data_IF_573504497311
#
_entry.id   IF_573504497311
#
_cell.length_a   1.000
_cell.length_b   1.000
_cell.length_c   1.000
_cell.angle_alpha   90.00
_cell.angle_beta   90.00
_cell.angle_gamma   90.00
#
_symmetry.space_group_name_H-M   'P 1'
#
loop_
_entity.id
_entity.type
_entity.pdbx_description
1 polymer ?
#
# COMPACT_ATOMS: atom_id res chain seq x y z
N UNK A 1 -35.30 -28.52 57.58
CA UNK A 1 -34.38 -27.64 58.05
C UNK A 1 -34.30 -26.54 57.07
N UNK A 2 -35.30 -25.57 57.46
CA UNK A 2 -35.85 -24.43 56.94
C UNK A 2 -34.74 -23.31 57.45
N UNK A 3 -34.77 -22.64 56.89
CA UNK A 3 -33.75 -20.99 56.75
C UNK A 3 -33.39 -20.43 56.47
N UNK A 4 -33.38 -19.18 55.59
CA UNK A 4 -34.74 -18.10 55.97
C UNK A 4 -33.76 -16.94 54.40
N UNK A 5 -34.64 -16.44 53.60
CA UNK A 5 -34.46 -15.30 52.62
C UNK A 5 -33.99 -14.29 53.59
N UNK A 6 -33.10 -13.79 52.49
CA UNK A 6 -33.08 -11.91 52.96
C UNK A 6 -32.74 -11.26 51.28
N UNK A 7 -33.76 -10.44 51.45
CA UNK A 7 -34.02 -9.46 50.45
C UNK A 7 -32.91 -8.05 50.24
N UNK A 8 -32.60 -7.79 49.33
CA UNK A 8 -32.47 -6.51 49.51
C UNK A 8 -32.79 -5.72 48.03
N UNK A 9 -34.19 -4.96 48.17
CA UNK A 9 -34.58 -3.30 47.68
C UNK A 9 -33.52 -2.37 47.94
N UNK A 10 -33.04 -1.64 46.73
CA UNK A 10 -33.47 -0.22 47.01
C UNK A 10 -33.86 0.34 45.26
N UNK A 11 -35.12 0.74 45.32
CA UNK A 11 -35.81 1.91 44.22
C UNK A 11 -34.78 2.86 43.39
N UNK A 12 -35.49 2.88 42.23
CA UNK A 12 -34.97 4.06 41.51
C UNK A 12 -36.08 5.47 41.65
N UNK A 13 -35.50 6.18 41.51
CA UNK A 13 -36.31 7.81 41.24
C UNK A 13 -35.76 8.19 40.47
N UNK A 14 -36.85 7.85 39.40
CA UNK A 14 -37.46 8.66 38.56
C UNK A 14 -38.02 9.65 39.10
N UNK A 15 -37.83 11.08 39.25
CA UNK A 15 -38.81 12.26 38.96
C UNK A 15 -37.71 13.10 38.80
N UNK A 16 -37.67 13.99 37.62
CA UNK A 16 -37.98 15.90 37.30
C UNK A 16 -37.81 15.77 35.96
N UNK A 17 -38.97 15.59 35.45
CA UNK A 17 -39.85 15.96 34.46
C UNK A 17 -41.14 16.74 34.96
N UNK A 18 -40.90 18.57 34.68
CA UNK A 18 -41.79 19.11 33.79
C UNK A 18 -40.97 20.77 33.38
N UNK A 19 -41.28 21.13 32.55
CA UNK A 19 -42.58 21.50 31.68
C UNK A 19 -41.92 21.79 30.25
N UNK A 20 -43.04 21.94 29.48
CA UNK A 20 -43.55 22.54 27.99
C UNK A 20 -42.70 22.55 27.29
N UNK A 21 -43.50 21.45 26.35
CA UNK A 21 -43.57 21.90 24.50
C UNK A 21 -43.42 23.59 24.59
N UNK A 22 -42.78 23.71 23.77
CA UNK A 22 -43.08 24.49 21.79
C UNK A 22 -41.52 24.20 21.31
N UNK A 23 -41.89 23.99 19.89
CA UNK A 23 -41.90 24.21 18.58
C UNK A 23 -39.78 24.53 18.31
N UNK A 24 -39.36 23.26 18.47
CA UNK A 24 -37.98 23.65 16.82
C UNK A 24 -37.58 22.30 16.65
N UNK A 25 -38.04 21.61 14.65
CA UNK A 25 -38.11 20.76 14.32
C UNK A 25 -36.38 20.78 14.06
N UNK A 26 -35.53 21.03 14.66
CA UNK A 26 -33.84 21.22 14.95
C UNK A 26 -33.30 20.08 15.61
N UNK A 27 -33.88 19.46 16.81
CA UNK A 27 -33.02 18.53 17.45
C UNK A 27 -32.83 17.03 16.49
N UNK A 28 -34.02 16.35 15.76
CA UNK A 28 -34.14 15.42 14.75
C UNK A 28 -32.94 15.98 13.66
N UNK A 29 -32.31 16.90 13.42
CA UNK A 29 -31.50 16.75 12.63
C UNK A 29 -30.20 16.76 12.89
N UNK A 30 -30.10 17.51 14.30
CA UNK A 30 -28.72 17.13 15.33
C UNK A 30 -28.62 16.15 15.74
N UNK A 31 -29.74 14.71 15.50
CA UNK A 31 -29.29 13.43 15.97
C UNK A 31 -28.32 12.61 14.85
N UNK A 32 -29.26 13.26 13.78
CA UNK A 32 -29.15 12.14 12.69
C UNK A 32 -27.91 12.47 11.84
N UNK A 33 -27.30 13.83 12.04
CA UNK A 33 -25.89 13.85 11.80
C UNK A 33 -24.78 13.79 12.72
N UNK A 34 -25.19 13.08 13.81
CA UNK A 34 -24.31 12.66 14.66
C UNK A 34 -23.91 11.07 14.49
N UNK A 35 -24.68 10.31 14.33
CA UNK A 35 -24.83 8.98 13.59
C UNK A 35 -23.96 8.79 12.30
N UNK A 36 -23.74 9.94 11.44
CA UNK A 36 -23.29 9.50 10.35
C UNK A 36 -21.73 10.02 10.57
N UNK A 37 -21.54 10.70 11.98
CA UNK A 37 -19.79 10.11 12.32
C UNK A 37 -19.44 9.34 12.39
N UNK A 38 -20.44 8.73 13.18
CA UNK A 38 -19.58 7.24 13.86
C UNK A 38 -19.35 5.31 12.91
N UNK A 39 -20.27 6.33 11.79
CA UNK A 39 -19.71 4.93 10.65
C UNK A 39 -19.00 5.70 9.55
N UNK A 40 -17.95 5.97 10.66
CA UNK A 40 -16.23 6.12 9.41
C UNK A 40 -15.86 4.66 9.77
N UNK A 41 -16.08 3.68 8.38
CA UNK A 41 -15.00 2.64 8.85
C UNK A 41 -13.73 2.55 8.83
N UNK A 42 -13.09 2.09 9.83
CA UNK A 42 -11.70 2.10 10.28
C UNK A 42 -11.98 1.16 9.08
N UNK A 43 -11.41 0.86 7.97
CA UNK A 43 -10.53 0.22 7.14
C UNK A 43 -9.10 0.05 7.35
N UNK A 44 -9.07 -0.67 8.70
CA UNK A 44 -8.11 -1.29 8.97
C UNK A 44 -7.51 -1.71 7.66
N UNK A 45 -6.76 -1.12 7.16
CA UNK A 45 -5.57 -2.05 5.80
C UNK A 45 -4.51 -2.49 7.03
N UNK A 46 -4.80 -3.42 7.45
CA UNK A 46 -3.22 -3.98 8.07
C UNK A 46 -2.27 -3.95 6.65
N UNK A 47 -1.41 -2.91 6.59
CA UNK A 47 -0.50 -2.75 5.43
C UNK A 47 0.67 -3.92 6.38
N UNK A 48 0.55 -4.91 5.95
CA UNK A 48 1.50 -5.92 6.06
C UNK A 48 2.62 -5.29 5.81
N UNK A 49 3.58 -5.16 6.95
CA UNK A 49 5.00 -4.78 6.62
C UNK A 49 5.79 -5.28 6.48
N UNK A 50 5.93 -5.53 5.12
CA UNK A 50 6.85 -6.98 4.58
C UNK A 50 8.11 -6.27 4.60
N UNK A 51 8.68 -6.95 5.79
CA UNK A 51 10.29 -6.32 6.11
C UNK A 51 11.06 -7.08 4.86
N UNK A 52 11.69 -6.41 3.87
CA UNK A 52 12.24 -6.83 2.95
C UNK A 52 14.00 -7.28 3.61
N UNK A 53 14.00 -8.63 4.23
CA UNK A 53 15.46 -8.86 4.41
C UNK A 53 15.58 -9.55 3.04
N UNK A 54 17.39 -8.75 2.71
CA UNK A 54 17.74 -9.37 2.17
C UNK A 54 17.98 -10.79 1.77
N UNK A 55 17.22 -11.46 1.24
CA UNK A 55 17.14 -13.07 1.83
C UNK A 55 17.70 -13.79 0.52
N UNK A 56 19.07 -13.89 0.91
CA UNK A 56 20.01 -14.73 -0.37
C UNK A 56 19.17 -16.57 -0.88
N UNK A 57 18.31 -16.58 -0.17
CA UNK A 57 17.83 -17.99 -0.60
C UNK A 57 16.58 -17.97 -0.66
N UNK A 58 15.86 -17.11 -1.03
CA UNK A 58 14.43 -16.81 -1.59
C UNK A 58 13.77 -16.27 -2.87
N UNK A 59 15.33 -15.98 -3.87
CA UNK A 59 14.86 -14.75 -4.85
C UNK A 59 14.26 -15.86 -6.10
N UNK A 60 13.54 -15.23 -6.94
CA UNK A 60 13.05 -15.84 -8.26
C UNK A 60 13.87 -14.90 -9.38
N UNK A 61 14.76 -15.78 -10.12
CA UNK A 61 15.71 -14.81 -10.59
C UNK A 61 14.38 -14.47 -12.37
N UNK A 62 13.98 -13.19 -13.04
CA UNK A 62 13.34 -13.23 -13.71
C UNK A 62 13.68 -12.45 -14.45
N UNK A 63 13.63 -12.51 -15.82
CA UNK A 63 14.07 -11.55 -17.19
C UNK A 63 14.10 -10.05 -16.91
N UNK A 64 14.53 -9.47 -17.76
CA UNK A 64 14.26 -8.02 -17.81
C UNK A 64 13.35 -7.39 -18.08
N UNK A 65 12.92 -7.87 -19.08
CA UNK A 65 11.21 -7.96 -19.76
C UNK A 65 10.27 -8.30 -18.94
N UNK A 66 9.59 -8.02 -17.88
CA UNK A 66 8.48 -8.36 -16.93
C UNK A 66 7.34 -8.11 -17.00
N UNK A 67 6.27 -9.59 -17.20
CA UNK A 67 4.99 -9.63 -17.23
C UNK A 67 4.80 -9.41 -15.81
N UNK A 68 3.96 -8.23 -15.40
CA UNK A 68 3.35 -8.23 -14.48
C UNK A 68 2.07 -8.60 -14.21
N UNK A 69 1.38 -9.66 -14.96
CA UNK A 69 0.53 -10.64 -15.01
C UNK A 69 0.44 -11.95 -14.52
N UNK A 70 1.62 -11.75 -14.41
CA UNK A 70 1.90 -13.32 -14.49
C UNK A 70 3.01 -13.55 -12.73
N UNK A 71 3.38 -12.39 -12.10
CA UNK A 71 3.96 -12.41 -10.96
C UNK A 71 3.01 -12.47 -9.98
N UNK A 72 3.42 -13.94 -9.20
CA UNK A 72 2.87 -14.06 -7.74
C UNK A 72 3.17 -13.65 -7.16
N UNK A 73 2.14 -12.94 -6.20
CA UNK A 73 2.31 -12.09 -4.89
C UNK A 73 2.63 -12.84 -3.93
N UNK A 74 3.77 -11.71 -2.46
CA UNK A 74 4.48 -12.25 -1.39
C UNK A 74 5.63 -13.51 -1.97
N UNK A 75 5.98 -12.89 -3.13
CA UNK A 75 7.58 -13.03 -3.67
C UNK A 75 8.53 -12.13 -4.22
N UNK A 76 9.93 -12.36 -4.09
CA UNK A 76 10.84 -11.53 -3.88
C UNK A 76 11.92 -11.86 -5.31
N UNK A 77 11.59 -10.62 -6.30
CA UNK A 77 12.41 -11.19 -7.81
C UNK A 77 13.89 -10.48 -7.97
N UNK A 78 14.42 -11.32 -8.54
CA UNK A 78 15.87 -10.24 -9.01
C UNK A 78 16.04 -10.27 -10.70
N UNK A 79 16.47 -9.37 -10.94
CA UNK A 79 16.95 -8.78 -11.89
C UNK A 79 18.61 -8.71 -12.17
N UNK A 80 19.05 -9.92 -13.12
CA UNK A 80 20.78 -9.31 -13.71
C UNK A 80 20.54 -8.62 -14.48
N UNK A 81 21.49 -7.46 -14.99
CA UNK A 81 21.56 -7.07 -16.18
C UNK A 81 23.08 -6.61 -16.13
N UNK A 82 23.61 -6.07 -17.23
CA UNK A 82 25.28 -6.30 -17.38
C UNK A 82 25.72 -5.22 -16.90
N UNK A 83 24.70 -4.24 -16.45
CA UNK A 83 25.03 -2.58 -15.48
C UNK A 83 24.72 -2.95 -14.12
N UNK A 84 23.56 -3.46 -13.50
CA UNK A 84 23.11 -3.48 -12.10
C UNK A 84 22.60 -4.96 -12.10
N UNK A 85 22.40 -4.89 -10.82
CA UNK A 85 21.36 -6.14 -9.49
C UNK A 85 20.79 -5.42 -8.96
N UNK A 86 19.44 -5.63 -9.38
CA UNK A 86 18.43 -5.44 -8.45
C UNK A 86 17.14 -6.36 -7.75
N UNK A 87 16.83 -6.37 -6.61
CA UNK A 87 16.06 -7.37 -6.11
C UNK A 87 14.40 -6.39 -5.93
N UNK A 88 13.86 -6.69 -6.31
CA UNK A 88 12.33 -5.99 -6.04
C UNK A 88 10.66 -6.99 -5.93
N UNK A 89 9.85 -6.67 -4.76
CA UNK A 89 9.05 -6.77 -4.76
C UNK A 89 7.50 -6.09 -5.27
N UNK A 90 6.97 -7.13 -5.77
CA UNK A 90 5.22 -6.06 -6.35
C UNK A 90 4.06 -6.82 -5.70
N UNK A 91 3.34 -5.76 -5.28
CA UNK A 91 2.78 -5.97 -4.14
C UNK A 91 0.96 -5.62 -4.91
N UNK A 92 0.83 -5.89 -6.48
CA UNK A 92 0.06 -5.91 -7.08
C UNK A 92 -0.38 -4.13 -7.53
N UNK A 93 0.56 -3.24 -7.11
CA UNK A 93 -0.29 -1.74 -7.09
C UNK A 93 1.38 -1.02 -7.10
N UNK A 94 2.06 -1.40 -6.38
CA UNK A 94 3.72 -0.51 -6.20
C UNK A 94 4.90 -1.75 -6.37
N UNK A 95 5.76 -1.11 -6.48
CA UNK A 95 7.24 -2.28 -6.31
C UNK A 95 8.00 -1.14 -5.79
N UNK A 96 8.51 -1.50 -4.71
CA UNK A 96 9.63 -1.96 -3.95
C UNK A 96 11.00 -2.88 -3.76
N UNK A 97 12.29 -2.17 -4.07
CA UNK A 97 13.55 -2.82 -4.26
C UNK A 97 14.73 -2.25 -3.58
N UNK A 98 15.60 -3.12 -3.76
CA UNK A 98 17.10 -2.80 -3.27
C UNK A 98 18.02 -3.04 -4.71
N UNK A 99 18.88 -1.90 -4.89
CA UNK A 99 19.86 -2.18 -6.05
C UNK A 99 20.88 -2.77 -5.03
N UNK A 100 21.35 -3.72 -5.33
CA UNK A 100 22.62 -4.62 -5.10
C UNK A 100 23.73 -3.81 -5.02
N UNK A 101 24.24 -4.08 -7.08
CA UNK A 101 25.36 -3.53 -7.55
C UNK A 101 24.95 -2.89 -8.61
N UNK A 102 25.39 -1.66 -8.92
CA UNK A 102 25.76 -1.18 -10.49
C UNK A 102 26.98 -0.34 -10.74
N UNK A 103 26.97 0.09 -12.19
CA UNK A 103 28.26 0.68 -12.37
C UNK A 103 28.06 2.61 -12.07
N UNK A 104 29.26 3.06 -11.65
CA UNK A 104 28.62 4.24 -11.16
C UNK A 104 28.33 5.64 -12.28
N UNK A 105 28.81 5.49 -13.49
CA UNK A 105 28.37 5.92 -14.46
C UNK A 105 27.46 5.62 -15.01
N UNK A 106 26.07 4.48 -14.75
CA UNK A 106 24.84 4.56 -14.97
C UNK A 106 23.85 4.30 -14.20
N UNK A 107 22.74 5.53 -14.69
CA UNK A 107 21.38 5.66 -13.69
C UNK A 107 20.71 4.22 -13.96
N UNK A 108 19.60 4.38 -13.49
CA UNK A 108 18.59 3.44 -13.39
C UNK A 108 17.15 3.56 -13.59
N UNK A 109 16.32 3.37 -14.70
CA UNK A 109 15.21 3.73 -14.81
C UNK A 109 13.91 3.08 -14.56
N UNK A 110 13.17 3.18 -13.94
CA UNK A 110 12.10 1.56 -13.98
C UNK A 110 10.67 2.27 -15.28
N UNK A 111 10.82 1.54 -16.15
CA UNK A 111 9.99 1.79 -17.15
C UNK A 111 8.68 0.86 -16.76
N UNK A 112 6.89 1.58 -16.37
CA UNK A 112 6.06 0.84 -16.47
C UNK A 112 5.56 0.60 -17.72
N UNK A 113 5.40 -0.82 -18.07
CA UNK A 113 4.45 -0.40 -19.74
C UNK A 113 3.22 -0.93 -19.92
N UNK A 114 2.45 -0.30 -20.75
CA UNK A 114 1.35 -0.65 -20.72
C UNK A 114 0.94 -1.93 -21.45
N UNK A 115 1.94 -2.31 -22.23
CA UNK A 115 1.81 -3.99 -22.59
C UNK A 115 2.80 -4.85 -22.29
N UNK A 116 2.36 -6.63 -22.00
CA UNK A 116 3.15 -7.16 -21.39
C UNK A 116 5.03 -7.11 -21.92
N UNK A 117 4.89 -6.43 -23.49
CA UNK A 117 5.87 -6.66 -23.78
C UNK A 117 6.77 -5.50 -23.90
N UNK A 118 6.76 -4.45 -23.40
CA UNK A 118 7.32 -3.65 -23.48
C UNK A 118 7.29 -2.83 -24.86
N UNK A 119 6.46 -2.76 -25.41
CA UNK A 119 6.84 -1.88 -26.65
C UNK A 119 6.74 -0.47 -26.43
N UNK A 120 7.49 0.36 -26.91
CA UNK A 120 7.27 1.67 -26.57
C UNK A 120 6.40 2.72 -26.80
N UNK A 121 5.72 2.99 -25.92
CA UNK A 121 4.32 3.65 -26.19
C UNK A 121 4.31 4.61 -25.35
N UNK A 122 3.23 5.90 -25.20
CA UNK A 122 3.14 7.25 -25.04
C UNK A 122 2.82 7.30 -23.60
N UNK A 123 2.02 6.06 -23.46
CA UNK A 123 0.99 5.73 -22.04
C UNK A 123 2.58 4.89 -20.67
N UNK A 124 3.44 4.74 -20.62
CA UNK A 124 4.36 3.83 -20.34
C UNK A 124 4.85 4.98 -19.14
N UNK A 125 5.15 4.76 -18.34
CA UNK A 125 5.00 5.29 -16.91
C UNK A 125 6.56 5.25 -16.45
N UNK A 126 7.96 6.00 -16.60
CA UNK A 126 8.87 5.93 -16.89
C UNK A 126 9.62 6.88 -15.25
N UNK A 127 10.22 6.23 -14.31
CA UNK A 127 10.62 7.09 -13.22
C UNK A 127 12.22 6.37 -13.32
N UNK A 128 13.24 7.70 -12.85
CA UNK A 128 14.13 7.32 -12.19
C UNK A 128 14.83 6.84 -10.84
N UNK A 129 15.45 5.53 -10.52
CA UNK A 129 15.22 5.10 -9.17
C UNK A 129 16.62 5.22 -8.52
N UNK A 130 17.45 5.80 -9.75
CA UNK A 130 18.98 5.50 -9.30
C UNK A 130 19.73 6.66 -10.48
N UNK A 131 20.16 7.90 -10.14
CA UNK A 131 21.37 8.43 -11.20
C UNK A 131 22.63 8.07 -10.84
N UNK A 132 23.09 8.32 -12.28
CA UNK A 132 24.57 8.54 -12.62
C UNK A 132 25.16 9.13 -11.38
N UNK A 133 26.54 8.57 -10.84
CA UNK A 133 27.48 9.12 -10.12
C UNK A 133 26.78 9.76 -8.77
N UNK A 134 26.21 9.08 -8.19
CA UNK A 134 24.85 9.43 -7.05
C UNK A 134 25.51 8.66 -6.15
N UNK A 135 26.32 8.90 -4.62
CA UNK A 135 25.97 7.67 -3.57
C UNK A 135 24.74 7.56 -3.10
N UNK A 136 24.08 6.37 -2.34
CA UNK A 136 25.76 4.81 -2.38
C UNK A 136 25.87 4.22 -3.78
N UNK A 137 26.68 3.38 -3.47
CA UNK A 137 26.63 2.54 -4.56
C UNK A 137 25.97 1.09 -4.76
N UNK A 138 25.76 1.11 -3.43
CA UNK A 138 25.47 -0.61 -3.01
C UNK A 138 24.63 -0.25 -1.78
N UNK A 139 22.95 -1.34 -2.09
CA UNK A 139 22.32 -1.33 -1.07
C UNK A 139 20.98 -0.33 -1.41
N UNK A 140 20.47 0.59 -2.07
CA UNK A 140 19.85 1.71 -2.56
C UNK A 140 18.26 1.03 -2.31
N UNK A 141 17.91 1.22 -1.24
CA UNK A 141 16.42 1.01 -1.40
C UNK A 141 15.55 1.90 -2.36
N UNK A 142 14.80 1.69 -3.17
CA UNK A 142 13.78 2.11 -3.93
C UNK A 142 12.45 1.89 -3.83
N UNK A 143 11.56 3.17 -4.38
CA UNK A 143 9.79 2.79 -4.68
C UNK A 143 9.74 3.32 -6.19
N UNK A 144 8.69 2.33 -6.46
CA UNK A 144 7.84 2.65 -7.91
C UNK A 144 6.50 2.69 -7.73
N UNK A 145 5.72 3.97 -6.81
CA UNK A 145 4.51 4.09 -7.14
C UNK A 145 2.89 3.93 -8.19
N UNK A 146 2.62 3.35 -8.25
CA UNK A 146 2.01 3.78 -9.75
C UNK A 146 1.38 5.22 -9.55
N UNK A 147 0.95 5.60 -10.66
CA UNK A 147 0.46 6.60 -10.58
C UNK A 147 -1.24 6.74 -10.28
N UNK A 148 -1.61 7.63 -9.23
CA UNK A 148 -2.96 7.40 -8.86
C UNK A 148 -4.03 8.00 -10.01
N UNK A 149 -5.04 7.69 -10.39
CA UNK A 149 -6.16 8.15 -11.21
C UNK A 149 -6.26 7.86 -12.75
N UNK A 150 -4.90 6.88 -13.21
CA UNK A 150 -5.33 6.60 -14.42
C UNK A 150 -6.15 5.36 -14.76
N UNK A 151 -6.70 5.54 -15.74
CA UNK A 151 -7.77 4.48 -16.34
C UNK A 151 -7.29 2.84 -16.72
N UNK A 152 -6.14 3.19 -16.84
CA UNK A 152 -5.25 1.64 -17.48
C UNK A 152 -4.42 0.90 -16.23
N UNK A 153 -4.47 -0.10 -16.42
CA UNK A 153 -3.40 -1.14 -15.64
C UNK A 153 -2.11 -1.05 -16.63
N UNK A 154 -0.63 -0.98 -15.75
CA UNK A 154 0.36 -1.28 -16.45
C UNK A 154 0.46 -3.22 -16.38
N UNK A 155 1.10 -3.66 -17.48
CA UNK A 155 0.99 -4.75 -18.04
C UNK A 155 2.64 -5.50 -17.30
N UNK A 156 3.47 -4.39 -17.80
CA UNK A 156 4.69 -4.89 -18.11
C UNK A 156 5.71 -3.97 -17.28
N UNK A 157 7.17 -4.63 -16.97
CA UNK A 157 8.21 -4.00 -16.43
C UNK A 157 9.70 -3.76 -17.03
N UNK A 158 10.20 -3.07 -16.95
CA UNK A 158 11.60 -2.93 -17.57
C UNK A 158 12.44 -2.13 -16.62
N UNK A 159 13.49 -2.19 -16.37
CA UNK A 159 14.83 -1.95 -15.63
C UNK A 159 15.67 -1.30 -16.89
N UNK A 160 15.65 -0.33 -17.11
CA UNK A 160 16.61 0.73 -18.28
C UNK A 160 17.94 1.08 -17.48
N UNK A 161 18.70 1.36 -18.54
CA UNK A 161 20.02 1.45 -18.18
C UNK A 161 19.84 3.62 -18.46
N UNK A 162 19.91 4.65 -17.58
CA UNK A 162 19.78 5.75 -17.69
C UNK A 162 21.07 6.80 -18.12
N UNK A 163 21.45 7.73 -18.73
CA UNK A 163 22.61 8.13 -19.02
C UNK A 163 22.40 9.45 -18.52
#
# INVERSE_FOLDING_TARGET
MKILKKSQFITPLYLLFSNKFTNSKWWFLSSTIAFIVLVVPNNTYSIETISFNQQEGNTTLVPNKIDLTKLPTGKIYKVVHEDFILQFFFNNRDIYGYIFKRKKNIGIMAQLCLYRSCEETSYDFRKVIARPFEPPYNNDFFSVKFPQNLQYNFQGLEFLPYK
#
